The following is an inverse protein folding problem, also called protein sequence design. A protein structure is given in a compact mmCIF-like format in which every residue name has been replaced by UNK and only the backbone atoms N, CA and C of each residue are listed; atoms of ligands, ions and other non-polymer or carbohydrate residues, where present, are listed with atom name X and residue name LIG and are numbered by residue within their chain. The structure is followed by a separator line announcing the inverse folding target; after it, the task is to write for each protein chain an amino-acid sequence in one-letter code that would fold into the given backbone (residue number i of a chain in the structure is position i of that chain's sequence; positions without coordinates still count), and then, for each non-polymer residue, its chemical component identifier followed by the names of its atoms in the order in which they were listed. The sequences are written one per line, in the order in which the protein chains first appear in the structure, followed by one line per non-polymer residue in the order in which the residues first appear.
data_IF_049936660974
#
_entry.id   IF_049936660974
#
_cell.length_a   1.000
_cell.length_b   1.000
_cell.length_c   1.000
_cell.angle_alpha   90.00
_cell.angle_beta   90.00
_cell.angle_gamma   90.00
#
_symmetry.space_group_name_H-M   'P 1'
#
loop_
_entity.id
_entity.type
_entity.pdbx_description
1 polymer ?
#
# COMPACT_ATOMS: atom_id res chain seq x y z
N UNK A 1 6.83 -14.13 -11.22
CA UNK A 1 8.27 -13.63 -10.81
C UNK A 1 7.68 -13.25 -9.64
N UNK A 2 8.11 -13.79 -8.28
CA UNK A 2 7.70 -13.20 -7.10
C UNK A 2 8.07 -11.75 -6.97
N UNK A 3 7.15 -10.97 -6.91
CA UNK A 3 6.95 -9.23 -6.49
C UNK A 3 7.69 -9.35 -5.12
N UNK A 4 9.07 -9.17 -4.97
CA UNK A 4 9.61 -8.87 -3.53
C UNK A 4 10.14 -7.60 -3.23
N UNK A 5 9.24 -6.83 -2.03
CA UNK A 5 9.48 -5.68 -1.57
C UNK A 5 9.85 -5.79 -0.06
N UNK A 6 10.11 -4.64 0.26
CA UNK A 6 10.77 -4.40 2.00
C UNK A 6 9.54 -3.76 2.73
N UNK A 7 8.87 -2.90 1.68
CA UNK A 7 7.68 -2.85 2.12
C UNK A 7 5.94 -3.19 1.21
N UNK A 8 4.57 -2.99 1.68
CA UNK A 8 4.02 -3.27 1.11
C UNK A 8 2.56 -1.94 1.37
N UNK A 9 2.63 -1.55 0.81
CA UNK A 9 0.81 -0.45 0.78
C UNK A 9 -0.30 -0.36 0.01
N UNK A 10 -1.27 -0.42 0.42
CA UNK A 10 -1.88 -1.38 -0.05
C UNK A 10 -3.34 -0.38 0.81
N UNK A 11 -4.78 -0.36 0.16
CA UNK A 11 -6.17 -0.03 0.62
C UNK A 11 -6.68 -0.88 1.06
N UNK A 12 -7.42 -1.23 2.30
CA UNK A 12 -8.52 -1.92 3.22
C UNK A 12 -9.27 -0.68 3.29
N UNK A 13 -10.92 -1.58 3.65
CA UNK A 13 -11.84 -0.51 4.30
C UNK A 13 -11.72 -0.62 5.41
N UNK A 14 -12.66 0.95 5.86
CA UNK A 14 -13.01 0.98 6.98
C UNK A 14 -13.59 0.68 8.30
N UNK A 15 -13.44 -0.82 8.12
CA UNK A 15 -13.41 -1.99 9.06
C UNK A 15 -12.42 -2.84 9.35
N UNK A 16 -11.26 -2.56 8.58
CA UNK A 16 -10.42 -3.19 8.45
C UNK A 16 -10.20 -4.44 8.63
N UNK A 17 -11.16 -4.94 7.63
CA UNK A 17 -11.54 -6.45 6.99
C UNK A 17 -10.78 -6.99 6.43
N UNK A 18 -9.62 -7.52 6.35
CA UNK A 18 -8.88 -8.60 5.19
C UNK A 18 -9.65 -9.62 4.36
N UNK A 19 -10.81 -9.06 3.67
CA UNK A 19 -11.64 -10.11 2.78
C UNK A 19 -11.35 -9.88 1.70
N UNK A 20 -10.50 -9.02 0.84
CA UNK A 20 -10.94 -9.16 -0.60
C UNK A 20 -9.57 -8.89 -0.86
N UNK A 21 -8.76 -8.76 -2.04
CA UNK A 21 -7.40 -8.24 -2.97
C UNK A 21 -6.45 -8.68 -1.99
N UNK A 22 -5.34 -7.51 -1.77
CA UNK A 22 -4.28 -8.17 -1.17
C UNK A 22 -4.51 -8.59 0.20
N UNK A 23 -5.53 -7.66 1.09
CA UNK A 23 -6.14 -8.15 2.45
C UNK A 23 -6.20 -9.42 1.99
N UNK A 24 -7.05 -10.33 1.58
CA UNK A 24 -7.14 -11.95 1.60
C UNK A 24 -6.19 -12.51 1.30
N UNK A 25 -5.13 -12.25 0.51
CA UNK A 25 -3.83 -12.50 0.30
C UNK A 25 -2.87 -12.19 1.26
N UNK A 26 -3.27 -11.40 1.92
CA UNK A 26 -1.84 -11.65 3.70
C UNK A 26 -2.67 -12.50 4.16
N UNK A 27 -4.14 -12.41 4.61
CA UNK A 27 -4.79 -13.30 5.43
C UNK A 27 -4.63 -15.01 5.22
N UNK A 28 -4.64 -15.21 3.77
CA UNK A 28 -3.87 -16.98 3.48
C UNK A 28 -2.46 -16.61 3.94
N UNK A 29 -1.42 -15.71 3.67
CA UNK A 29 -0.23 -16.27 3.81
C UNK A 29 0.06 -16.26 5.42
N UNK A 30 -0.44 -14.94 6.43
CA UNK A 30 -0.06 -15.14 7.93
C UNK A 30 -1.03 -15.44 8.80
N UNK A 31 -2.55 -15.66 8.28
CA UNK A 31 -3.35 -15.95 9.29
C UNK A 31 -4.37 -15.34 9.85
N UNK A 32 -5.22 -15.72 10.75
CA UNK A 32 -6.04 -15.15 11.45
C UNK A 32 -5.42 -14.00 12.40
N UNK A 33 -4.20 -14.35 12.89
CA UNK A 33 -3.49 -13.81 13.81
C UNK A 33 -3.07 -12.08 13.25
N UNK A 34 -2.71 -12.05 11.82
CA UNK A 34 -2.59 -10.73 11.27
C UNK A 34 -4.32 -9.96 11.20
N UNK A 35 -5.29 -10.49 11.14
CA UNK A 35 -6.35 -9.91 10.94
C UNK A 35 -6.39 -9.52 12.74
N UNK A 36 -6.52 -10.64 13.36
CA UNK A 36 -6.46 -9.72 15.31
C UNK A 36 -5.05 -8.09 15.43
N UNK A 37 -4.44 -8.61 14.95
CA UNK A 37 -3.61 -7.79 15.21
C UNK A 37 -3.94 -6.20 14.71
N UNK A 38 -4.79 -6.25 13.32
CA UNK A 38 -5.60 -4.87 12.96
C UNK A 38 -6.66 -4.66 13.44
N UNK A 39 -7.26 -5.40 14.37
CA UNK A 39 -8.61 -5.06 15.00
C UNK A 39 -8.13 -4.71 16.70
N UNK A 40 -6.96 -4.98 16.94
CA UNK A 40 -6.37 -4.74 18.29
C UNK A 40 -5.75 -3.29 17.88
N UNK A 41 -5.14 -2.70 16.61
CA UNK A 41 -4.82 -1.37 16.70
C UNK A 41 -6.02 -0.89 16.95
N UNK A 42 -6.94 -1.09 16.39
CA UNK A 42 -8.25 -0.17 16.46
C UNK A 42 -9.19 -0.12 17.35
N UNK A 43 -9.20 -1.31 18.10
CA UNK A 43 -9.70 -0.95 19.53
C UNK A 43 -8.89 -0.74 20.76
N UNK A 44 -7.77 -0.37 20.45
CA UNK A 44 -6.67 0.37 21.63
C UNK A 44 -7.13 1.95 21.56
N UNK A 45 -7.68 2.20 20.17
CA UNK A 45 -7.68 4.16 20.16
C UNK A 45 -9.64 4.00 20.49
N UNK A 46 -10.33 2.81 21.10
CA UNK A 46 -11.70 2.89 21.41
C UNK A 46 -12.59 2.85 20.43
N UNK A 47 -12.17 2.83 19.02
CA UNK A 47 -12.63 2.76 17.79
C UNK A 47 -13.11 1.17 17.39
N UNK A 48 -14.68 1.53 16.69
CA UNK A 48 -14.94 0.07 15.99
C UNK A 48 -14.38 0.04 13.88
N UNK A 49 -14.63 1.56 13.98
CA UNK A 49 -14.14 1.87 12.61
C UNK A 49 -12.88 3.10 12.26
N UNK A 50 -11.68 2.53 11.25
CA UNK A 50 -11.34 3.50 10.70
C UNK A 50 -11.71 4.56 10.30
N UNK A 51 -10.74 5.61 9.89
CA UNK A 51 -11.33 7.27 9.32
C UNK A 51 -10.75 6.91 8.11
N UNK A 52 -11.23 7.49 6.66
CA UNK A 52 -10.77 7.59 5.82
C UNK A 52 -9.93 8.89 5.67
N UNK A 53 -8.36 8.08 5.06
CA UNK A 53 -7.33 8.61 5.26
C UNK A 53 -6.02 8.23 6.51
N UNK A 54 -6.37 7.32 7.09
CA UNK A 54 -5.75 6.42 7.98
C UNK A 54 -4.71 5.33 7.53
N UNK A 55 -3.50 5.20 8.18
CA UNK A 55 -2.60 4.30 8.14
C UNK A 55 -2.48 3.44 9.12
N UNK A 56 -2.40 2.38 9.26
CA UNK A 56 -2.50 1.31 10.41
C UNK A 56 -0.87 0.45 9.44
N UNK A 57 0.26 -0.01 10.54
CA UNK A 57 1.50 -0.54 10.39
C UNK A 57 1.25 -1.72 10.74
N UNK A 58 1.80 -2.98 10.35
CA UNK A 58 2.14 -3.96 10.57
C UNK A 58 3.75 -4.54 10.23
N UNK A 59 4.17 -4.25 11.44
CA UNK A 59 6.02 -4.98 10.91
C UNK A 59 5.79 -6.51 11.33
N UNK A 60 6.28 -7.34 9.84
CA UNK A 60 6.90 -8.58 9.66
C UNK A 60 7.97 -8.67 10.07
N UNK A 61 8.73 -9.98 10.80
CA UNK A 61 9.89 -10.49 10.79
C UNK A 61 10.12 -11.28 9.51
N UNK A 62 9.58 -10.98 8.58
CA UNK A 62 10.02 -11.72 7.23
C UNK A 62 10.84 -11.18 6.05
N UNK A 63 11.48 -11.79 5.72
CA UNK A 63 12.81 -10.68 5.26
C UNK A 63 12.07 -9.73 3.94
N UNK A 64 10.88 -10.57 3.46
CA UNK A 64 9.47 -9.68 2.77
C UNK A 64 8.36 -9.13 3.43
N UNK A 65 8.42 -8.02 2.99
CA UNK A 65 6.85 -6.97 3.47
C UNK A 65 7.55 -6.69 4.80
N UNK A 66 8.82 -6.35 4.84
CA UNK A 66 8.91 -5.92 6.55
C UNK A 66 7.71 -5.04 7.47
N UNK A 67 7.40 -4.22 6.43
CA UNK A 67 6.89 -3.32 7.11
C UNK A 67 5.01 -3.32 5.87
N UNK A 68 4.05 -3.24 6.31
CA UNK A 68 2.83 -3.35 6.04
C UNK A 68 2.11 -2.29 6.28
N UNK A 69 1.57 -1.28 5.44
CA UNK A 69 0.88 -0.11 5.47
C UNK A 69 -0.45 -0.36 5.01
N UNK A 70 -1.26 -0.17 5.83
CA UNK A 70 -2.83 -0.53 5.92
C UNK A 70 -3.54 0.76 5.35
N UNK A 71 -3.89 1.22 4.18
CA UNK A 71 -4.43 2.37 4.26
C UNK A 71 -5.61 2.62 3.95
N UNK A 72 -7.14 3.63 4.21
CA UNK A 72 -7.94 3.68 4.30
C UNK A 72 -8.37 4.86 3.01
N UNK A 73 -8.48 4.63 1.68
CA UNK A 73 -8.50 5.42 0.59
C UNK A 73 -9.79 5.84 -0.03
N UNK A 74 -10.88 4.83 0.65
CA UNK A 74 -12.23 5.16 0.37
C UNK A 74 -12.82 4.86 1.27
N UNK A 75 -14.29 5.54 1.35
CA UNK A 75 -15.12 5.93 2.16
C UNK A 75 -16.04 4.33 2.18
N UNK A 76 -17.01 4.21 2.56
CA UNK A 76 -18.36 2.91 2.90
C UNK A 76 -19.17 2.89 1.48
N UNK A 77 -18.75 4.20 0.74
CA UNK A 77 -19.54 4.16 -0.33
C UNK A 77 -18.68 3.86 -1.82
N UNK A 78 -17.58 3.60 -1.33
CA UNK A 78 -16.39 3.50 -2.29
C UNK A 78 -15.73 4.65 -3.07
N UNK A 79 -16.81 5.76 -2.63
CA UNK A 79 -16.20 7.49 -3.03
C UNK A 79 -14.43 7.49 -3.10
N UNK A 80 -13.67 7.99 -3.31
CA UNK A 80 -12.41 8.11 -3.03
C UNK A 80 -12.22 9.95 -3.63
N UNK A 81 -11.16 10.37 -2.97
CA UNK A 81 -11.14 11.61 -2.56
C UNK A 81 -9.92 11.54 -3.34
N UNK A 82 -9.27 12.17 -4.67
CA UNK A 82 -7.79 12.35 -4.49
C UNK A 82 -6.70 13.11 -3.73
N UNK A 83 -7.00 13.66 -3.08
CA UNK A 83 -6.11 14.67 -1.99
C UNK A 83 -6.42 13.97 -0.71
N UNK A 84 -6.83 12.72 -0.10
CA UNK A 84 -6.96 11.89 0.41
C UNK A 84 -5.58 11.18 -0.13
N UNK A 85 -5.89 10.20 -1.13
CA UNK A 85 -4.81 9.42 -2.14
C UNK A 85 -3.59 9.67 -2.01
N UNK A 86 -3.46 11.26 -2.25
CA UNK A 86 -2.56 12.14 -1.87
C UNK A 86 -1.46 11.78 -0.55
N UNK A 87 -2.57 12.52 0.33
CA UNK A 87 -2.14 12.30 1.54
C UNK A 87 -1.36 10.58 2.18
N UNK A 88 -2.09 10.06 1.65
CA UNK A 88 -2.17 8.40 2.18
C UNK A 88 -0.24 8.18 1.29
N UNK A 89 -0.75 8.28 -0.23
CA UNK A 89 0.77 8.26 -0.55
C UNK A 89 2.20 8.99 -0.24
N UNK A 90 1.96 10.07 0.08
CA UNK A 90 3.13 11.07 0.89
C UNK A 90 3.55 10.67 2.38
N UNK A 91 2.74 10.30 3.39
CA UNK A 91 2.78 9.55 4.31
C UNK A 91 3.13 8.29 4.47
N UNK A 92 2.90 7.51 3.85
CA UNK A 92 4.03 5.74 3.46
C UNK A 92 4.75 6.00 3.07
N UNK A 93 5.31 6.97 1.81
CA UNK A 93 7.06 7.01 1.59
C UNK A 93 7.83 7.50 2.67
N UNK A 94 7.02 8.66 3.21
CA UNK A 94 7.55 9.21 4.66
C UNK A 94 7.69 8.29 5.44
N UNK A 95 7.22 7.58 6.21
CA UNK A 95 6.87 6.18 6.96
C UNK A 95 8.14 5.44 6.23
N UNK A 96 8.43 5.00 5.31
CA UNK A 96 9.05 3.87 4.53
C UNK A 96 10.45 4.45 4.60
N UNK A 97 10.95 6.01 4.00
CA UNK A 97 12.12 6.71 3.91
C UNK A 97 12.88 6.98 5.39
N UNK A 98 12.05 7.16 6.39
CA UNK A 98 12.47 6.86 7.98
C UNK A 98 13.22 5.87 8.08
N UNK A 99 13.09 4.39 7.31
CA UNK A 99 13.47 3.38 7.84
C UNK A 99 14.67 2.73 6.64
N UNK A 100 15.89 2.79 7.66
CA UNK A 100 17.13 2.56 6.28
C UNK A 100 17.04 0.61 6.02
N UNK A 101 16.34 0.16 6.83
CA UNK A 101 15.96 -1.03 6.01
C UNK A 101 14.83 -1.42 4.92
N UNK A 102 14.03 -0.39 5.14
CA UNK A 102 13.26 -0.17 3.70
C UNK A 102 14.13 -0.14 2.39
N UNK A 103 13.74 -0.48 1.49
CA UNK A 103 14.71 0.26 -0.01
C UNK A 103 13.90 -0.37 -1.15
N UNK A 104 12.81 -0.93 -1.14
CA UNK A 104 12.01 -1.21 -2.49
C UNK A 104 10.34 -1.01 -1.67
N UNK A 105 9.61 -0.25 -2.43
CA UNK A 105 7.79 -0.64 -1.98
C UNK A 105 7.54 -1.58 -3.15
N UNK A 106 6.16 -1.92 -2.43
CA UNK A 106 5.08 -2.64 -3.57
C UNK A 106 3.62 -2.03 -3.24
N UNK A 107 2.87 -0.80 -4.05
CA UNK A 107 1.85 -0.63 -3.90
C UNK A 107 0.49 -0.79 -5.13
N UNK A 108 -0.56 -1.51 -4.04
CA UNK A 108 -1.49 -1.40 -5.22
C UNK A 108 -2.44 0.09 -5.38
N UNK A 109 -2.76 0.13 -6.50
CA UNK A 109 -3.62 1.29 -6.90
C UNK A 109 -4.92 1.46 -5.64
N UNK A 110 -4.52 2.81 -4.79
CA UNK A 110 -5.31 3.35 -3.45
C UNK A 110 -6.26 3.64 -4.37
N UNK A 111 -7.50 3.38 -3.60
CA UNK A 111 -8.62 3.63 -4.14
C UNK A 111 -9.12 3.81 -5.59
N UNK A 112 -7.94 3.06 -6.33
CA UNK A 112 -8.35 3.25 -7.94
C UNK A 112 -8.67 1.20 -8.32
N UNK A 113 -8.90 0.66 -7.28
CA UNK A 113 -9.09 -0.86 -7.14
C UNK A 113 -10.58 -1.36 -7.27
N UNK A 114 -10.95 -0.54 -5.98
CA UNK A 114 -12.72 -1.10 -5.28
C UNK A 114 -13.24 0.30 -5.81
N UNK A 115 -12.59 1.60 -5.85
CA UNK A 115 -13.48 2.81 -5.79
C UNK A 115 -13.47 3.42 -6.75
N UNK A 116 -13.27 4.39 -6.57
CA UNK A 116 -13.66 5.74 -7.69
C UNK A 116 -12.70 6.16 -8.46
N UNK A 117 -11.71 6.28 -7.96
CA UNK A 117 -10.41 7.33 -8.42
C UNK A 117 -9.65 6.78 -9.63
N UNK A 118 -9.89 7.26 -10.73
CA UNK A 118 -8.94 7.30 -11.52
C UNK A 118 -7.89 6.62 -11.89
N UNK A 119 -7.22 5.40 -12.72
CA UNK A 119 -6.27 4.69 -12.06
C UNK A 119 -5.07 6.25 -12.89
N UNK A 120 -5.32 6.71 -14.04
CA UNK A 120 -4.35 7.70 -14.71
C UNK A 120 -4.18 8.84 -13.43
N UNK A 121 -4.95 9.17 -12.82
CA UNK A 121 -4.99 10.22 -11.31
C UNK A 121 -4.11 9.72 -10.62
N UNK A 122 -4.56 8.47 -9.86
CA UNK A 122 -3.48 7.70 -8.94
C UNK A 122 -1.94 7.44 -9.39
N UNK A 123 -1.78 7.25 -10.71
CA UNK A 123 -0.40 7.40 -11.31
C UNK A 123 0.11 8.59 -11.27
N UNK A 124 -0.30 9.56 -11.23
CA UNK A 124 -0.19 11.13 -11.14
C UNK A 124 0.40 10.97 -9.94
N UNK A 125 -0.35 11.03 -8.99
CA UNK A 125 -0.09 11.26 -7.57
C UNK A 125 0.86 10.79 -7.19
N UNK A 126 1.24 9.43 -7.48
CA UNK A 126 2.31 8.63 -7.15
C UNK A 126 3.95 9.04 -7.68
N UNK A 127 3.66 9.51 -9.15
CA UNK A 127 5.08 10.58 -9.67
C UNK A 127 4.77 11.26 -8.81
N UNK A 128 4.43 12.15 -9.19
CA UNK A 128 4.53 13.23 -8.19
C UNK A 128 5.16 13.20 -6.70
N UNK A 129 4.83 12.08 -5.85
CA UNK A 129 5.25 12.04 -4.59
C UNK A 129 6.23 11.54 -4.03
N UNK A 130 6.70 10.76 -5.46
CA UNK A 130 8.05 9.85 -5.43
C UNK A 130 8.53 10.78 -5.61
N UNK A 131 9.27 11.84 -6.57
CA UNK A 131 10.23 12.45 -6.65
C UNK A 131 10.55 12.93 -5.50
N UNK A 132 10.11 13.17 -4.25
CA UNK A 132 10.19 13.90 -3.19
C UNK A 132 11.25 13.27 -2.41
N UNK A 133 11.39 11.94 -2.65
CA UNK A 133 12.42 10.82 -2.18
C UNK A 133 13.14 10.03 -2.94
N UNK A 134 13.67 10.92 -4.06
CA UNK A 134 14.65 10.83 -5.30
C UNK A 134 16.03 10.10 -4.30
N UNK A 135 16.13 11.39 -3.19
CA UNK A 135 17.67 10.94 -2.74
C UNK A 135 17.75 10.30 -0.95
N UNK A 136 16.21 9.23 -1.12
CA UNK A 136 16.25 8.88 0.22
C UNK A 136 16.85 7.23 0.20
N UNK A 137 16.63 5.90 1.40
CA UNK A 137 17.04 4.80 1.22
C UNK A 137 16.07 4.32 0.25
N UNK A 138 14.73 5.03 -0.62
CA UNK A 138 14.19 4.15 -1.68
C UNK A 138 14.65 4.10 -2.88
N UNK A 139 15.14 2.63 -3.33
CA UNK A 139 15.13 2.76 -4.65
C UNK A 139 14.52 1.59 -5.73
N UNK A 140 13.52 1.57 -5.03
CA UNK A 140 12.33 0.94 -6.24
C UNK A 140 10.76 0.96 -5.85
N UNK A 141 9.95 1.26 -6.50
CA UNK A 141 8.76 1.22 -6.62
C UNK A 141 7.97 0.68 -7.66
N UNK A 142 7.32 -0.52 -6.92
CA UNK A 142 6.47 -1.02 -7.66
C UNK A 142 4.95 -1.43 -7.95
N UNK A 143 3.99 -0.87 -8.68
CA UNK A 143 2.91 -1.01 -8.79
C UNK A 143 2.09 -1.89 -9.26
N UNK A 144 1.11 -2.86 -8.25
CA UNK A 144 0.87 -3.89 -8.95
C UNK A 144 -0.61 -3.70 -9.35
N UNK A 145 -0.66 -3.71 -10.74
CA UNK A 145 -2.04 -3.07 -11.20
C UNK A 145 -2.84 -4.43 -11.91
N UNK A 146 -3.33 -5.03 -10.77
CA UNK A 146 -4.13 -6.83 -11.62
C UNK A 146 -5.27 -6.34 -10.80
N UNK A 147 -7.05 -6.72 -11.82
CA UNK A 147 -8.33 -6.83 -11.04
C UNK A 147 -8.49 -7.35 -10.80
N UNK A 148 -8.31 -8.84 -11.18
CA UNK A 148 -8.62 -9.86 -10.17
C UNK A 148 -6.97 -10.46 -9.35
N UNK A 149 -6.59 -10.03 -8.38
CA UNK A 149 -5.43 -10.44 -7.75
C UNK A 149 -5.74 -11.64 -6.65
N UNK A 150 -4.92 -12.87 -7.01
CA UNK A 150 -4.74 -13.76 -6.31
C UNK A 150 -3.31 -13.72 -5.77
N UNK A 151 -2.70 -14.38 -4.92
CA UNK A 151 -1.20 -14.41 -4.54
C UNK A 151 -0.47 -14.47 -5.64
N UNK A 152 -0.85 -15.64 -6.45
CA UNK A 152 0.08 -15.66 -7.67
C UNK A 152 0.37 -14.41 -8.47
N UNK A 153 -0.87 -13.30 -8.37
CA UNK A 153 -0.60 -12.12 -9.16
C UNK A 153 -0.18 -11.09 -8.57
N UNK A 154 0.01 -10.71 -7.22
CA UNK A 154 0.79 -10.09 -6.04
C UNK A 154 2.24 -10.55 -6.88
N UNK A 155 2.61 -11.54 -7.64
CA UNK A 155 3.50 -12.40 -7.89
C UNK A 155 3.84 -11.90 -9.60
N UNK A 156 2.98 -11.05 -10.11
CA UNK A 156 2.73 -11.33 -11.39
C UNK A 156 2.30 -9.80 -11.99
N UNK A 157 3.07 -8.52 -11.82
CA UNK A 157 2.87 -7.03 -13.14
C UNK A 157 3.20 -6.43 -11.89
N UNK A 158 4.47 -5.95 -12.57
CA UNK A 158 5.23 -4.84 -12.16
C UNK A 158 5.66 -3.78 -13.33
N UNK A 159 4.76 -2.84 -13.19
CA UNK A 159 5.76 -1.46 -14.41
C UNK A 159 6.20 -1.05 -13.33
N UNK A 160 7.84 -1.12 -13.45
CA UNK A 160 8.79 -0.40 -12.98
C UNK A 160 8.85 0.94 -14.00
N UNK A 161 8.51 1.87 -13.31
CA UNK A 161 9.20 3.83 -13.62
C UNK A 161 10.38 3.39 -12.96
N UNK A 162 11.05 2.69 -14.95
CA UNK A 162 12.24 3.02 -15.20
C UNK A 162 12.34 4.32 -15.51
N UNK A 163 12.97 5.48 -15.20
CA UNK A 163 13.54 6.81 -15.48
C UNK A 163 14.90 5.85 -15.82
N UNK A 164 15.09 5.80 -17.26
CA UNK A 164 16.78 5.44 -18.07
C UNK A 164 17.34 6.97 -17.92
N UNK A 165 17.75 7.86 -16.69
CA UNK A 165 18.72 8.60 -17.37
C UNK A 165 19.86 8.05 -17.78
N UNK A 166 19.96 8.49 -19.09
CA UNK A 166 21.09 8.87 -20.16
C UNK A 166 21.38 10.23 -19.39
N UNK A 167 22.96 10.44 -18.90
CA UNK A 167 23.61 10.84 -18.09
C UNK A 167 24.58 11.20 -19.86
N UNK A 168 24.08 12.36 -20.24
CA UNK A 168 24.67 12.94 -21.66
C UNK A 168 24.72 14.48 -21.52
#
# INVERSE_FOLDING_TARGET
MTVKGDALIYSTNVQLMLSGGVGACLLQKFGNDFQSDLYRQLDSSGRKLAEVGEIFQTELSDASWRLVLHTIATDPMYHTDPEVVRSLVARSFETCSERKDITSIIMSPLGAGYGDLEMDTFLQIVTEESLRYEDSSITSLTICCDFELSFRDLVCTASTLGTEWKSG
#
